data_IF_015964302361
#
_entry.id   IF_015964302361
#
_cell.length_a   1.000
_cell.length_b   1.000
_cell.length_c   1.000
_cell.angle_alpha   90.00
_cell.angle_beta   90.00
_cell.angle_gamma   90.00
#
_symmetry.space_group_name_H-M   'P 1'
#
loop_
_entity.id
_entity.type
_entity.pdbx_description
1 polymer ?
#
# COMPACT_ATOMS: atom_id res chain seq x y z
N UNK A 1 39.73 6.14 37.23
CA UNK A 1 39.03 5.00 37.92
C UNK A 1 37.77 4.62 36.55
N UNK A 2 37.56 4.19 35.58
CA UNK A 2 36.99 4.75 34.13
C UNK A 2 35.45 3.88 34.15
N UNK A 3 34.19 4.21 34.51
CA UNK A 3 33.26 3.60 34.68
C UNK A 3 33.21 2.53 33.43
N UNK A 4 32.71 1.38 33.53
CA UNK A 4 32.07 0.10 32.62
C UNK A 4 31.18 0.68 31.61
N UNK A 5 31.61 0.91 30.36
CA UNK A 5 30.63 1.58 29.60
C UNK A 5 29.41 -0.25 29.69
N UNK A 6 28.46 0.41 29.55
CA UNK A 6 26.93 0.20 30.11
C UNK A 6 27.31 -0.84 28.24
N UNK A 7 26.58 -1.92 28.48
CA UNK A 7 26.34 -2.88 27.36
C UNK A 7 25.58 -2.58 26.84
N UNK A 8 25.17 -1.96 25.73
CA UNK A 8 24.00 -1.98 24.40
C UNK A 8 22.53 -2.79 24.60
N UNK A 9 21.94 -2.79 25.31
CA UNK A 9 21.11 -4.08 24.94
C UNK A 9 20.49 -4.39 23.96
N UNK A 10 20.71 -5.41 23.34
CA UNK A 10 20.98 -5.71 21.59
C UNK A 10 19.05 -6.44 22.06
N UNK A 11 18.35 -5.81 21.91
CA UNK A 11 16.41 -5.98 22.03
C UNK A 11 16.46 -7.06 20.81
N UNK A 12 15.98 -8.10 20.92
CA UNK A 12 15.60 -8.97 20.14
C UNK A 12 14.58 -8.60 19.55
N UNK A 13 14.58 -8.73 18.27
CA UNK A 13 13.30 -8.42 17.30
C UNK A 13 12.25 -8.76 17.78
N UNK A 14 11.70 -7.87 18.21
CA UNK A 14 9.59 -8.03 19.08
C UNK A 14 9.42 -8.57 17.98
N UNK A 15 8.08 -9.32 18.37
CA UNK A 15 6.93 -9.86 17.23
C UNK A 15 6.62 -8.86 16.41
N UNK A 16 6.55 -8.96 14.95
CA UNK A 16 5.98 -8.08 14.15
C UNK A 16 4.66 -7.81 14.73
N UNK A 17 3.64 -6.62 14.69
CA UNK A 17 2.62 -5.70 14.72
C UNK A 17 1.91 -6.50 14.01
N UNK A 18 0.48 -7.00 14.35
CA UNK A 18 -0.49 -7.64 13.30
C UNK A 18 -1.11 -6.40 12.51
N UNK A 19 -1.36 -5.32 12.96
CA UNK A 19 -1.51 -4.40 12.17
C UNK A 19 -0.71 -3.95 11.11
N UNK A 20 0.74 -3.95 11.49
CA UNK A 20 1.68 -3.89 9.56
C UNK A 20 1.19 -4.83 8.87
N UNK A 21 1.13 -6.17 9.60
CA UNK A 21 0.80 -7.28 8.57
C UNK A 21 -0.35 -7.03 7.65
N UNK A 22 -1.72 -6.82 8.59
CA UNK A 22 -2.89 -6.33 7.72
C UNK A 22 -2.64 -5.32 6.65
N UNK A 23 -1.91 -4.17 7.06
CA UNK A 23 -1.66 -3.07 5.99
C UNK A 23 -0.82 -3.67 4.87
N UNK A 24 0.38 -4.42 5.16
CA UNK A 24 0.89 -4.38 3.79
C UNK A 24 0.18 -5.26 2.99
N UNK A 25 -0.41 -6.91 3.80
CA UNK A 25 -1.54 -7.34 2.95
C UNK A 25 -2.50 -6.69 2.08
N UNK A 26 -3.54 -5.64 2.66
CA UNK A 26 -4.54 -5.03 1.90
C UNK A 26 -3.81 -4.04 0.87
N UNK A 27 -2.36 -3.73 1.15
CA UNK A 27 -1.82 -3.02 0.14
C UNK A 27 -1.45 -3.59 -1.26
N UNK A 28 -0.76 -4.94 -0.95
CA UNK A 28 -0.63 -5.55 -1.55
C UNK A 28 -1.72 -6.34 -2.40
N UNK A 29 -3.06 -6.74 -2.38
CA UNK A 29 -4.25 -6.76 -2.51
C UNK A 29 -4.54 -6.07 -4.09
N UNK A 30 -4.44 -4.34 -3.28
CA UNK A 30 -4.40 -3.05 -4.08
C UNK A 30 -3.97 -3.31 -5.36
N UNK A 31 -2.37 -3.52 -4.87
CA UNK A 31 -1.63 -3.92 -6.35
C UNK A 31 -1.86 -4.31 -7.12
N UNK A 32 -2.33 -5.44 -6.36
CA UNK A 32 -3.05 -6.70 -7.57
C UNK A 32 -4.01 -6.48 -8.57
N UNK A 33 -5.35 -5.48 -7.67
CA UNK A 33 -5.73 -5.27 -8.30
C UNK A 33 -5.91 -4.03 -9.43
N UNK A 34 -5.11 -3.17 -9.36
CA UNK A 34 -4.65 -2.03 -10.03
C UNK A 34 -3.75 -3.46 -11.44
N UNK A 35 -3.06 -4.04 -10.95
CA UNK A 35 -2.02 -4.59 -12.38
C UNK A 35 -3.22 -5.31 -13.03
N UNK A 36 -4.67 -6.15 -12.68
CA UNK A 36 -5.46 -6.88 -12.85
C UNK A 36 -6.15 -6.08 -13.98
N UNK A 37 -6.24 -4.57 -13.47
CA UNK A 37 -7.59 -3.61 -14.26
C UNK A 37 -6.54 -2.98 -15.41
N UNK A 38 -4.84 -3.11 -15.12
CA UNK A 38 -4.05 -2.76 -16.42
C UNK A 38 -4.02 -3.44 -17.36
N UNK A 39 -4.36 -5.24 -16.70
CA UNK A 39 -4.33 -6.25 -17.73
C UNK A 39 -5.29 -6.22 -18.80
N UNK A 40 -6.75 -6.23 -17.69
CA UNK A 40 -7.96 -5.69 -18.64
C UNK A 40 -8.08 -4.64 -19.68
N UNK A 41 -7.63 -3.48 -19.15
CA UNK A 41 -6.97 -2.25 -20.33
C UNK A 41 -6.16 -2.71 -20.74
N UNK A 42 -5.50 -3.24 -21.01
CA UNK A 42 -4.18 -3.82 -22.27
C UNK A 42 -5.35 -4.96 -23.10
N UNK A 43 -5.91 -5.72 -22.54
CA UNK A 43 -6.34 -6.57 -23.50
C UNK A 43 -7.28 -5.70 -24.47
N UNK A 44 -7.91 -4.52 -24.34
CA UNK A 44 -9.26 -4.13 -25.08
C UNK A 44 -8.30 -3.63 -26.44
N UNK A 45 -6.88 -3.73 -26.27
CA UNK A 45 -6.54 -3.43 -28.11
C UNK A 45 -6.44 -4.14 -28.78
N UNK A 46 -6.64 -5.60 -28.14
CA UNK A 46 -7.17 -7.02 -29.43
C UNK A 46 -8.59 -7.37 -29.11
N UNK A 47 -9.76 -7.43 -28.53
CA UNK A 47 -10.92 -7.41 -28.41
C UNK A 47 -12.16 -6.51 -29.19
N UNK A 48 -11.27 -4.80 -29.13
CA UNK A 48 -11.79 -3.62 -30.05
C UNK A 48 -12.12 -2.92 -28.58
N UNK A 49 -11.83 -1.60 -28.98
CA UNK A 49 -11.91 -0.27 -28.31
C UNK A 49 -11.98 0.51 -28.53
N UNK A 50 -12.74 1.05 -27.74
CA UNK A 50 -13.78 2.80 -27.62
C UNK A 50 -12.69 3.73 -27.39
N UNK A 51 -11.61 3.39 -26.87
CA UNK A 51 -10.80 4.80 -26.48
C UNK A 51 -9.38 4.42 -27.64
N UNK A 52 -8.93 5.42 -28.04
CA UNK A 52 -7.57 5.77 -28.61
C UNK A 52 -6.44 4.70 -28.45
N UNK A 53 -5.85 4.48 -29.13
CA UNK A 53 -4.58 3.71 -28.86
C UNK A 53 -3.76 3.69 -28.05
N UNK A 54 -3.57 5.37 -28.24
CA UNK A 54 -2.44 5.69 -27.35
C UNK A 54 -3.05 6.04 -26.00
N UNK A 55 -4.09 6.34 -25.63
CA UNK A 55 -4.68 6.05 -24.49
C UNK A 55 -4.71 5.29 -23.60
N UNK A 56 -5.19 4.14 -24.64
CA UNK A 56 -4.87 2.70 -23.87
C UNK A 56 -3.56 2.08 -22.96
N UNK A 57 -2.58 2.48 -24.22
CA UNK A 57 -1.20 2.46 -24.13
C UNK A 57 -0.73 3.08 -22.82
N UNK A 58 -1.22 4.46 -22.70
CA UNK A 58 -0.87 4.99 -21.81
C UNK A 58 -1.49 5.06 -19.93
N UNK A 59 -2.49 4.76 -20.55
CA UNK A 59 -3.33 4.13 -19.01
C UNK A 59 -2.83 2.78 -18.59
N UNK A 60 -2.55 1.93 -19.35
CA UNK A 60 -1.85 0.40 -19.13
C UNK A 60 -0.89 0.40 -18.30
N UNK A 61 0.43 1.46 -19.11
CA UNK A 61 1.62 1.92 -18.51
C UNK A 61 1.52 2.58 -17.12
N UNK A 62 0.65 3.22 -16.76
CA UNK A 62 0.25 3.99 -15.79
C UNK A 62 -0.25 3.51 -14.34
N UNK A 63 -1.05 2.61 -15.09
CA UNK A 63 -1.49 1.28 -13.91
C UNK A 63 -0.70 0.37 -13.74
N UNK A 64 -0.23 -0.16 -14.34
CA UNK A 64 1.24 -1.07 -13.95
C UNK A 64 2.09 -0.56 -13.62
N UNK A 65 2.42 1.04 -13.45
CA UNK A 65 3.44 1.74 -12.77
C UNK A 65 2.79 2.12 -11.77
N UNK A 66 1.36 2.25 -11.14
CA UNK A 66 1.08 2.32 -10.07
C UNK A 66 0.98 0.93 -9.54
N UNK A 67 0.73 -0.28 -9.77
CA UNK A 67 1.24 -1.80 -9.05
C UNK A 67 2.05 -1.68 -8.61
N UNK A 68 3.61 -1.30 -9.43
CA UNK A 68 4.66 -1.70 -9.03
C UNK A 68 5.03 -1.04 -8.29
N UNK A 69 4.71 0.69 -7.81
CA UNK A 69 4.71 1.35 -6.74
C UNK A 69 4.14 0.73 -5.43
N UNK A 70 2.63 0.47 -5.09
CA UNK A 70 2.00 -0.08 -4.27
C UNK A 70 2.70 -1.46 -3.76
N UNK A 71 3.11 -2.33 -4.77
CA UNK A 71 4.18 -3.46 -3.92
C UNK A 71 5.36 -2.97 -3.61
N UNK A 72 5.67 -2.03 -4.02
CA UNK A 72 6.64 -1.94 -3.32
C UNK A 72 6.56 -1.10 -2.17
N UNK A 73 5.54 -0.52 -1.76
CA UNK A 73 4.88 0.18 -0.54
C UNK A 73 4.76 -1.10 0.53
N UNK A 74 4.15 -2.10 -0.17
CA UNK A 74 3.64 -3.26 0.31
C UNK A 74 4.55 -4.12 1.18
N UNK A 75 5.85 -3.82 0.35
CA UNK A 75 6.62 -4.60 0.57
C UNK A 75 7.54 -3.96 1.58
N UNK A 76 7.78 -2.48 1.72
CA UNK A 76 8.49 -1.56 2.59
C UNK A 76 7.57 -1.56 4.26
N UNK A 77 6.41 -1.26 3.86
CA UNK A 77 5.40 -1.74 4.80
C UNK A 77 5.44 -3.16 5.54
N UNK A 78 6.47 -4.09 5.14
CA UNK A 78 6.26 -5.26 5.62
C UNK A 78 7.85 -5.57 6.22
N UNK A 79 8.52 -4.53 5.59
CA UNK A 79 10.07 -4.75 6.05
C UNK A 79 10.24 -3.56 6.96
N UNK A 80 9.47 -2.65 7.24
CA UNK A 80 9.66 -1.90 8.55
C UNK A 80 10.19 -0.42 7.98
N UNK A 81 9.95 -0.28 6.92
CA UNK A 81 10.47 0.93 6.43
C UNK A 81 9.41 1.96 6.46
N UNK A 82 9.94 3.68 6.84
CA UNK A 82 9.39 4.62 7.08
C UNK A 82 8.67 5.15 6.07
N UNK A 83 9.36 5.06 4.85
CA UNK A 83 8.84 5.73 3.37
C UNK A 83 7.88 5.18 3.00
N UNK A 84 6.93 4.19 3.22
CA UNK A 84 5.84 3.10 2.95
C UNK A 84 4.53 4.74 3.02
N UNK A 85 4.83 4.99 4.31
CA UNK A 85 3.64 5.45 4.98
C UNK A 85 2.82 6.56 3.84
N UNK A 86 3.80 6.97 3.72
CA UNK A 86 2.92 8.67 2.55
C UNK A 86 1.92 7.89 1.66
N UNK A 87 3.23 6.45 0.90
CA UNK A 87 2.95 6.24 -0.57
C UNK A 87 1.63 5.17 -0.19
N UNK A 88 0.80 4.65 1.06
CA UNK A 88 -0.52 4.01 1.56
C UNK A 88 -1.26 5.39 1.97
N UNK A 89 -0.42 6.39 2.44
CA UNK A 89 -2.11 7.65 3.11
C UNK A 89 -2.38 8.29 1.58
N UNK A 90 -1.61 8.49 0.34
CA UNK A 90 -1.91 8.54 -0.91
C UNK A 90 -2.57 7.64 -1.42
N UNK A 91 -2.47 6.46 -1.62
CA UNK A 91 -3.39 5.46 -2.27
C UNK A 91 -4.21 5.40 -1.89
N UNK A 92 -5.09 5.11 -0.23
CA UNK A 92 -5.98 4.79 0.44
C UNK A 92 -6.87 6.49 0.24
N UNK A 93 -6.09 7.95 0.36
CA UNK A 93 -6.86 8.73 -0.45
C UNK A 93 -7.37 8.96 -1.85
N UNK A 94 -6.79 8.31 -2.84
CA UNK A 94 -7.52 7.60 -4.39
C UNK A 94 -8.83 6.51 -4.07
N UNK A 95 -8.56 5.69 -3.61
CA UNK A 95 -9.42 4.52 -3.30
C UNK A 95 -10.56 5.11 -1.90
N UNK A 96 -10.46 5.83 -1.32
CA UNK A 96 -11.64 6.78 -0.97
C UNK A 96 -12.53 7.28 -1.86
N UNK A 97 -11.75 8.10 -2.72
CA UNK A 97 -12.16 8.80 -4.19
C UNK A 97 -13.30 7.80 -4.56
N UNK A 98 -12.32 6.82 -5.36
CA UNK A 98 -13.29 5.96 -5.94
C UNK A 98 -14.13 5.45 -5.34
N UNK A 99 -14.14 4.89 -4.11
CA UNK A 99 -15.24 4.07 -3.15
C UNK A 99 -16.44 5.13 -3.36
N UNK A 100 -16.05 6.76 -3.01
CA UNK A 100 -17.25 7.58 -2.93
C UNK A 100 -18.16 7.91 -4.32
N UNK A 101 -17.38 7.45 -5.81
CA UNK A 101 -17.72 7.80 -7.55
C UNK A 101 -18.75 6.30 -7.53
N UNK A 102 -17.94 5.21 -6.90
CA UNK A 102 -19.07 3.87 -6.87
C UNK A 102 -20.21 3.98 -6.15
N UNK A 103 -20.28 4.96 -5.15
CA UNK A 103 -21.41 5.02 -4.05
C UNK A 103 -22.54 6.11 -5.10
N UNK A 104 -21.96 6.50 -6.13
CA UNK A 104 -23.26 7.82 -6.99
C UNK A 104 -23.29 6.71 -7.95
N UNK A 105 -22.86 5.46 -8.18
CA UNK A 105 -23.31 4.83 -9.41
C UNK A 105 -24.65 3.81 -8.87
N UNK A 106 -24.80 2.60 -9.55
CA UNK A 106 -25.41 1.38 -9.49
C UNK A 106 -24.70 0.51 -8.42
N UNK A 107 -23.75 1.15 -8.47
CA UNK A 107 -22.79 0.27 -7.41
C UNK A 107 -22.35 0.25 -6.11
N UNK A 108 -23.26 1.09 -5.53
CA UNK A 108 -23.24 1.44 -4.14
C UNK A 108 -22.94 0.58 -3.13
N UNK A 109 -23.39 -0.51 -2.41
CA UNK A 109 -22.77 -1.54 -2.10
C UNK A 109 -21.36 -2.17 -2.13
N UNK A 110 -21.06 -1.64 -3.39
CA UNK A 110 -19.22 -1.87 -3.50
C UNK A 110 -18.44 -0.50 -3.28
N UNK A 111 -19.05 0.55 -3.65
CA UNK A 111 -18.71 2.25 -2.82
C UNK A 111 -18.68 1.72 -1.94
N UNK A 112 -19.24 1.42 -0.36
CA UNK A 112 -19.20 1.39 0.98
C UNK A 112 -18.19 0.14 1.31
N UNK A 113 -17.74 -0.70 0.68
CA UNK A 113 -17.01 -1.77 0.90
C UNK A 113 -15.48 -0.97 0.49
N UNK A 114 -15.09 -1.04 -0.67
CA UNK A 114 -14.20 -0.13 -0.89
C UNK A 114 -13.72 1.12 -0.29
N UNK A 115 -14.49 1.90 0.54
CA UNK A 115 -14.68 3.22 0.97
C UNK A 115 -14.15 2.53 2.67
N UNK A 116 -14.69 1.63 3.01
CA UNK A 116 -14.40 1.00 4.55
C UNK A 116 -12.68 0.06 4.50
N UNK A 117 -12.39 -0.47 3.60
CA UNK A 117 -11.07 -0.72 3.11
C UNK A 117 -10.04 0.01 3.40
N UNK A 118 -10.45 1.73 2.76
CA UNK A 118 -9.73 2.58 2.92
C UNK A 118 -9.48 2.97 4.21
N UNK A 119 -10.70 3.73 4.77
CA UNK A 119 -10.58 4.08 6.24
C UNK A 119 -10.40 2.78 7.38
N UNK A 120 -10.49 1.92 7.30
CA UNK A 120 -9.30 0.28 7.67
C UNK A 120 -8.08 0.81 7.73
N UNK A 121 -7.60 0.60 6.41
CA UNK A 121 -6.18 0.90 6.23
C UNK A 121 -5.60 2.03 6.98
N UNK A 122 -6.30 2.81 6.41
CA UNK A 122 -5.75 4.20 7.51
C UNK A 122 -5.47 3.99 8.95
N UNK A 123 -6.55 3.82 9.14
CA UNK A 123 -6.19 3.48 10.83
C UNK A 123 -5.77 2.55 11.40
N UNK A 124 -5.45 1.32 10.61
CA UNK A 124 -3.99 0.35 10.77
C UNK A 124 -2.71 1.16 10.89
N UNK A 125 -2.79 2.27 9.80
CA UNK A 125 -1.61 2.92 9.78
C UNK A 125 -1.05 3.42 10.45
N UNK A 126 -2.21 4.28 11.10
CA UNK A 126 -1.81 5.59 12.03
C UNK A 126 -1.76 4.43 13.65
N UNK A 127 -2.13 3.86 13.60
CA UNK A 127 -2.24 2.80 14.76
C UNK A 127 -0.79 3.07 15.91
N UNK A 128 -0.42 3.41 16.99
CA UNK A 128 1.33 3.35 17.42
C UNK A 128 1.54 2.05 17.45
N UNK A 129 1.16 1.00 17.22
CA UNK A 129 1.78 -0.14 17.00
C UNK A 129 2.77 -0.25 15.37
N UNK A 130 1.62 0.31 14.54
CA UNK A 130 2.30 0.05 13.42
C UNK A 130 3.35 1.71 13.16
N UNK A 131 2.86 2.77 14.00
CA UNK A 131 4.29 3.62 13.78
C UNK A 131 5.17 3.38 14.31
N UNK A 132 5.30 2.54 15.43
CA UNK A 132 6.68 2.49 16.00
C UNK A 132 7.36 1.45 15.55
N UNK A 133 6.87 0.34 14.53
CA UNK A 133 7.44 -0.77 14.00
C UNK A 133 8.33 -0.46 12.38
N UNK A 134 7.57 0.96 12.14
CA UNK A 134 7.76 1.62 10.78
C UNK A 134 8.87 2.56 10.72
N UNK A 135 9.44 2.74 12.64
CA UNK A 135 10.47 3.75 12.78
C UNK A 135 12.07 2.96 12.82
N UNK A 136 11.75 1.68 12.91
CA UNK A 136 13.20 1.05 12.93
C UNK A 136 14.08 1.48 11.33
N UNK A 137 15.15 1.97 11.54
CA UNK A 137 16.02 2.61 10.34
C UNK A 137 17.20 1.22 10.21
N UNK A 138 17.35 1.28 9.06
CA UNK A 138 18.27 0.51 8.02
C UNK A 138 19.67 -0.07 9.15
N UNK A 139 19.73 0.98 9.96
CA UNK A 139 21.16 0.98 10.93
C UNK A 139 20.92 -0.14 12.13
N UNK A 140 19.80 -0.89 12.03
CA UNK A 140 19.84 -1.27 13.24
C UNK A 140 19.53 -2.86 12.91
N UNK A 141 19.86 -3.30 11.21
CA UNK A 141 20.06 -4.60 10.60
C UNK A 141 21.51 -4.22 10.34
N UNK A 142 22.48 -3.47 10.42
CA UNK A 142 23.61 -3.41 10.05
C UNK A 142 24.91 -3.41 11.18
N UNK A 143 23.97 -3.78 12.01
CA UNK A 143 24.75 -4.18 13.58
C UNK A 143 24.49 -5.36 14.15
#
# INVERSE_FOLDING_TARGET
>A
MNAPATRSRTTAPGPRPWTASVVAATVGVEALALLLSALALFTTLFTGHVLPVAGIVFGTVVLAGGAVWLAAAARGAWAGLRWPRAAVLVSQAFLLIVGLSFLQMALGGWGLVVAAVAVVTILCLLAPSTVAWMHRTRDDAAR
#
